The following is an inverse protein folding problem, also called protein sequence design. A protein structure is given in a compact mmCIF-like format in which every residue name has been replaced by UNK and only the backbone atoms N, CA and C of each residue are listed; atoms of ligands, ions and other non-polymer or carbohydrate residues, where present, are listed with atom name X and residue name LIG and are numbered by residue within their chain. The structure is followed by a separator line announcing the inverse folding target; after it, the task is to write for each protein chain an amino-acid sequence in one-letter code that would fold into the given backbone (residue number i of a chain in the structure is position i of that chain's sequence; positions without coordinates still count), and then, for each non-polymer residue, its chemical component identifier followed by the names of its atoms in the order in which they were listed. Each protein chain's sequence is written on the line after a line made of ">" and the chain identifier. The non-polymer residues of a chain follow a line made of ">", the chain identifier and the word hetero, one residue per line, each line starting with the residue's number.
data_IF_116419586588
#
_entry.id   IF_116419586588
#
_cell.length_a   1.000
_cell.length_b   1.000
_cell.length_c   1.000
_cell.angle_alpha   90.00
_cell.angle_beta   90.00
_cell.angle_gamma   90.00
#
_symmetry.space_group_name_H-M   'P 1'
#
loop_
_entity.id
_entity.type
_entity.pdbx_description
1 polymer ?
#
# COMPACT_ATOMS: atom_id res chain seq x y z
N UNK A 1 46.32 -18.85 -26.25
CA UNK A 1 44.93 -17.67 -26.96
C UNK A 1 43.46 -18.02 -26.45
N UNK A 2 42.80 -19.12 -26.31
CA UNK A 2 42.05 -19.58 -25.84
C UNK A 2 41.54 -18.87 -24.22
N UNK A 3 42.42 -18.82 -23.78
CA UNK A 3 42.83 -18.87 -22.17
C UNK A 3 42.33 -17.00 -21.70
N UNK A 4 43.16 -16.68 -22.77
CA UNK A 4 42.85 -14.85 -22.36
C UNK A 4 41.46 -14.65 -22.98
N UNK A 5 40.90 -15.25 -23.93
CA UNK A 5 39.50 -14.69 -24.69
C UNK A 5 38.90 -14.88 -23.56
N UNK A 6 38.82 -16.39 -22.99
CA UNK A 6 37.73 -16.42 -21.53
C UNK A 6 37.72 -15.94 -20.39
N UNK A 7 39.06 -14.81 -20.10
CA UNK A 7 39.48 -14.15 -19.06
C UNK A 7 38.84 -12.75 -19.06
N UNK A 8 39.16 -12.29 -20.75
CA UNK A 8 38.47 -11.08 -20.79
C UNK A 8 36.87 -11.26 -21.06
N UNK A 9 36.25 -12.19 -21.65
CA UNK A 9 34.98 -12.40 -21.32
C UNK A 9 34.62 -12.54 -19.25
N UNK A 10 35.03 -13.22 -18.83
CA UNK A 10 34.91 -13.14 -17.20
C UNK A 10 34.68 -12.25 -16.41
N UNK A 11 35.73 -11.19 -17.00
CA UNK A 11 36.34 -9.81 -16.48
C UNK A 11 35.26 -8.74 -16.49
N UNK A 12 34.50 -9.03 -18.28
CA UNK A 12 33.58 -8.08 -19.11
C UNK A 12 32.34 -8.40 -17.89
N UNK A 13 32.19 -9.96 -18.02
CA UNK A 13 30.49 -10.46 -16.92
C UNK A 13 30.61 -9.25 -15.38
N UNK A 14 31.76 -9.74 -14.75
CA UNK A 14 32.37 -9.31 -13.39
C UNK A 14 31.68 -7.75 -13.71
N UNK A 15 32.30 -7.13 -14.23
CA UNK A 15 31.97 -5.26 -14.30
C UNK A 15 30.53 -5.35 -14.40
N UNK A 16 29.82 -5.85 -15.52
CA UNK A 16 28.28 -5.62 -15.71
C UNK A 16 27.93 -6.00 -14.33
N UNK A 17 27.75 -7.02 -13.37
CA UNK A 17 26.96 -7.42 -12.47
C UNK A 17 27.26 -6.49 -11.12
N UNK A 18 28.70 -6.08 -11.25
CA UNK A 18 28.79 -4.76 -10.10
C UNK A 18 27.56 -3.42 -10.26
N UNK A 19 28.31 -3.10 -11.52
CA UNK A 19 27.40 -1.87 -11.99
C UNK A 19 25.69 -1.61 -11.79
N UNK A 20 25.24 -2.81 -11.71
CA UNK A 20 23.58 -2.87 -11.31
C UNK A 20 23.02 -2.92 -9.99
N UNK A 21 23.91 -3.03 -8.78
CA UNK A 21 23.88 -3.16 -7.18
C UNK A 21 23.71 -1.51 -6.56
N UNK A 22 23.82 -0.49 -7.36
CA UNK A 22 23.38 0.78 -7.28
C UNK A 22 22.52 1.42 -7.03
N UNK A 23 21.51 0.64 -8.09
CA UNK A 23 19.88 1.21 -7.92
C UNK A 23 19.21 0.17 -7.44
N UNK A 24 19.11 -1.17 -6.64
CA UNK A 24 18.35 -1.66 -5.69
C UNK A 24 18.50 -1.16 -4.20
N UNK A 25 18.03 0.27 -4.48
CA UNK A 25 17.75 0.90 -3.06
C UNK A 25 16.46 0.41 -2.85
N UNK A 26 16.31 -0.61 -2.16
CA UNK A 26 14.61 -0.95 -1.53
C UNK A 26 14.07 0.49 -0.84
N UNK A 27 13.22 1.07 -1.24
CA UNK A 27 13.12 2.02 -0.05
C UNK A 27 12.76 1.87 1.61
N UNK A 28 13.89 2.46 2.44
CA UNK A 28 14.10 1.62 3.47
C UNK A 28 13.25 1.86 4.56
N UNK A 29 12.12 2.73 4.33
CA UNK A 29 11.27 3.86 5.12
C UNK A 29 9.92 4.15 3.37
N UNK A 30 9.13 2.54 3.47
CA UNK A 30 8.21 2.68 2.96
C UNK A 30 7.28 3.44 3.79
N UNK A 31 7.10 5.14 4.00
CA UNK A 31 6.00 5.30 4.58
C UNK A 31 4.74 4.83 4.96
N UNK A 32 4.35 4.07 6.01
CA UNK A 32 3.26 3.38 5.96
C UNK A 32 1.90 4.74 6.39
N UNK A 33 1.25 5.03 5.21
CA UNK A 33 0.12 5.86 4.88
C UNK A 33 -1.02 5.17 5.61
N UNK A 34 -0.95 4.70 6.97
CA UNK A 34 -1.96 4.07 7.79
C UNK A 34 -3.15 4.86 8.73
N UNK A 35 -4.66 5.09 8.82
CA UNK A 35 -4.77 5.90 9.35
C UNK A 35 -4.59 5.76 11.54
N UNK A 36 -3.98 6.73 11.18
CA UNK A 36 -3.81 6.78 13.19
C UNK A 36 -4.95 7.13 14.21
N UNK A 37 -5.79 7.58 13.50
CA UNK A 37 -7.35 8.18 13.88
C UNK A 37 -8.44 7.84 13.49
N UNK A 38 -9.88 7.42 13.84
CA UNK A 38 -10.51 6.87 13.21
C UNK A 38 -11.69 7.85 13.14
N UNK A 39 -12.79 8.37 12.22
CA UNK A 39 -13.42 8.93 12.68
C UNK A 39 -15.08 8.02 13.22
N UNK A 40 -16.17 8.47 13.78
CA UNK A 40 -17.44 7.55 14.13
C UNK A 40 -18.60 8.16 13.57
N UNK A 41 -17.97 9.66 12.66
CA UNK A 41 -18.91 10.46 12.03
C UNK A 41 -19.80 9.79 10.64
N UNK A 42 -20.98 9.60 10.22
CA UNK A 42 -21.16 9.35 9.37
C UNK A 42 -20.80 9.82 8.11
N UNK A 43 -20.44 9.05 7.04
CA UNK A 43 -20.31 9.83 5.60
C UNK A 43 -21.19 9.56 4.62
N UNK A 44 -21.15 11.28 4.60
CA UNK A 44 -22.55 11.75 3.63
C UNK A 44 -22.75 10.81 2.56
N UNK A 45 -24.14 10.77 2.19
CA UNK A 45 -24.72 9.57 0.91
C UNK A 45 -24.01 10.37 -0.63
N UNK A 46 -24.05 11.60 -0.20
CA UNK A 46 -23.50 12.59 -1.84
C UNK A 46 -21.97 12.34 -1.82
N UNK A 47 -20.91 11.47 -0.99
CA UNK A 47 -19.51 11.14 -1.20
C UNK A 47 -19.81 9.55 -1.79
N UNK A 48 -19.33 9.90 -3.31
CA UNK A 48 -19.47 8.34 -4.01
C UNK A 48 -18.16 7.87 -3.54
N UNK A 49 -18.46 6.77 -2.92
CA UNK A 49 -17.03 5.83 -2.05
C UNK A 49 -17.14 4.48 -3.60
N UNK A 50 -15.71 4.33 -4.01
CA UNK A 50 -15.68 3.51 -4.93
C UNK A 50 -15.10 2.00 -4.40
N UNK A 51 -14.97 2.00 -3.33
CA UNK A 51 -14.37 0.86 -2.17
C UNK A 51 -13.99 0.80 -0.99
N UNK A 52 -13.29 -0.40 -0.49
CA UNK A 52 -13.20 -0.26 1.02
C UNK A 52 -11.87 -1.33 1.56
N UNK A 53 -11.72 -0.79 2.22
CA UNK A 53 -10.47 -2.13 3.19
C UNK A 53 -10.63 -1.88 4.51
N UNK A 54 -10.39 -3.23 5.27
CA UNK A 54 -10.00 -3.09 6.45
C UNK A 54 -9.01 -3.13 6.98
N UNK A 55 -8.31 -2.37 7.38
CA UNK A 55 -6.73 -2.20 8.27
C UNK A 55 -6.74 -2.79 9.87
N UNK A 56 -6.49 -3.70 9.99
CA UNK A 56 -6.00 -4.17 10.90
C UNK A 56 -5.28 -3.04 11.90
N UNK A 57 -5.33 -3.28 13.26
CA UNK A 57 -4.26 -2.36 14.32
C UNK A 57 -2.80 -2.91 13.97
N UNK A 58 -1.89 -1.97 13.72
CA UNK A 58 -0.53 -1.90 13.73
C UNK A 58 0.05 -0.86 14.70
N UNK A 59 0.63 -0.88 15.80
CA UNK A 59 1.08 0.45 16.18
C UNK A 59 1.73 1.13 15.25
N UNK A 60 1.75 2.63 14.59
CA UNK A 60 1.08 3.34 15.13
C UNK A 60 0.00 3.51 14.71
N UNK A 61 -0.62 2.18 13.47
CA UNK A 61 -2.00 2.18 13.09
C UNK A 61 -2.69 1.60 14.25
N UNK A 62 -4.10 2.18 13.53
CA UNK A 62 -5.01 2.11 14.30
C UNK A 62 -5.91 1.37 13.48
N UNK A 63 -6.67 0.34 14.19
CA UNK A 63 -7.77 -0.52 13.62
C UNK A 63 -9.02 -0.05 12.85
N UNK A 64 -8.88 0.15 11.64
CA UNK A 64 -10.11 1.43 11.05
C UNK A 64 -10.38 0.35 9.48
N UNK A 65 -11.61 0.66 9.27
CA UNK A 65 -12.63 1.02 7.75
C UNK A 65 -12.14 1.83 7.01
N UNK A 66 -11.25 1.71 6.03
CA UNK A 66 -10.73 2.77 4.96
C UNK A 66 -11.92 2.92 3.86
N UNK A 67 -12.52 3.94 3.81
CA UNK A 67 -13.29 4.44 2.62
C UNK A 67 -12.45 4.88 1.14
N UNK A 68 -12.35 4.51 -0.01
CA UNK A 68 -11.75 4.95 -1.38
C UNK A 68 -12.46 6.08 -1.55
N UNK A 69 -12.83 7.33 -1.74
CA UNK A 69 -13.32 8.37 -2.60
C UNK A 69 -12.41 8.46 -3.98
N UNK A 70 -13.43 8.79 -4.66
CA UNK A 70 -12.69 10.15 -5.71
C UNK A 70 -11.60 10.95 -5.32
N UNK A 71 -11.82 11.52 -4.16
CA UNK A 71 -10.63 12.52 -3.90
C UNK A 71 -9.67 12.43 -2.58
N UNK A 72 -10.15 11.42 -1.70
CA UNK A 72 -9.50 10.94 -0.58
C UNK A 72 -9.86 9.47 0.36
N UNK A 73 -8.80 9.70 1.07
CA UNK A 73 -9.24 8.19 1.78
C UNK A 73 -10.14 8.47 3.11
N UNK A 74 -10.61 7.92 3.64
CA UNK A 74 -11.82 8.22 4.82
C UNK A 74 -11.41 7.07 5.82
N UNK A 75 -10.82 7.15 6.92
CA UNK A 75 -11.21 6.48 7.93
C UNK A 75 -11.98 6.34 9.11
N UNK A 76 -12.39 5.76 9.29
CA UNK A 76 -14.27 5.54 9.87
C UNK A 76 -13.50 4.26 10.54
N UNK A 77 -14.64 4.46 11.96
CA UNK A 77 -14.68 3.49 13.30
C UNK A 77 -15.27 2.06 12.77
N UNK A 78 -14.38 0.92 12.67
CA UNK A 78 -15.24 -0.62 12.51
C UNK A 78 -16.07 -0.63 13.57
N UNK A 79 -16.24 -0.22 14.87
CA UNK A 79 -17.43 -0.16 15.45
C UNK A 79 -18.44 0.53 15.53
N UNK A 80 -18.51 1.45 14.40
CA UNK A 80 -19.75 2.54 14.33
C UNK A 80 -20.64 1.70 13.66
N UNK A 81 -22.31 1.84 14.77
CA UNK A 81 -23.38 1.25 13.82
C UNK A 81 -24.36 1.56 12.58
N UNK A 82 -23.70 2.40 12.12
CA UNK A 82 -23.75 2.90 10.48
C UNK A 82 -22.94 1.94 9.65
N UNK A 83 -21.54 1.29 10.19
CA UNK A 83 -20.71 0.87 9.11
C UNK A 83 -21.18 -0.68 8.54
N UNK A 84 -21.62 -1.22 9.83
CA UNK A 84 -22.53 -2.47 8.94
C UNK A 84 -23.56 -2.48 7.93
N UNK A 85 -23.95 -1.40 7.97
CA UNK A 85 -25.59 -0.98 7.07
C UNK A 85 -24.82 -0.70 5.79
N UNK A 86 -23.83 -0.13 6.35
CA UNK A 86 -23.42 0.50 4.89
C UNK A 86 -22.41 -0.33 3.86
N UNK A 87 -21.80 -1.14 4.61
CA UNK A 87 -20.50 -2.45 4.26
C UNK A 87 -22.28 -3.02 3.38
N UNK A 88 -22.98 -3.74 4.47
CA UNK A 88 -24.23 -4.48 3.46
C UNK A 88 -25.05 -4.05 2.21
N UNK A 89 -25.10 -3.01 2.26
CA UNK A 89 -26.39 -2.14 1.42
C UNK A 89 -25.29 -1.36 0.34
N UNK A 90 -24.00 -1.51 0.25
CA UNK A 90 -23.83 -1.09 -1.05
C UNK A 90 -23.05 -2.79 -1.84
N UNK A 91 -22.81 -2.18 -3.35
CA UNK A 91 -22.06 -2.74 -4.23
C UNK A 91 -20.73 -2.31 -3.88
N UNK A 92 -19.89 -2.14 -2.95
CA UNK A 92 -18.53 -1.53 -2.41
C UNK A 92 -17.67 -2.82 -2.95
N UNK A 93 -16.67 -2.60 -3.60
CA UNK A 93 -15.45 -3.93 -4.07
C UNK A 93 -14.72 -3.58 -2.93
N UNK A 94 -14.51 -4.79 -2.47
CA UNK A 94 -13.40 -5.25 -1.38
C UNK A 94 -12.28 -4.41 -1.84
N UNK A 95 -11.40 -4.01 -1.92
CA UNK A 95 -9.90 -3.60 -2.65
C UNK A 95 -8.74 -3.85 -1.46
#
# INVERSE_FOLDING_TARGET
>A
MQLCWKLALMMLVLVCVTAQQHNYRRPTRVGVSCCKEVSGGRIPASIKLMGYKHQNALSPCVDAIIFYTEKEKLCSDPKAPWIKNRLNGTNLIII
#
